data_IF_528478140681
#
_entry.id   IF_528478140681
#
_cell.length_a   1.000
_cell.length_b   1.000
_cell.length_c   1.000
_cell.angle_alpha   90.00
_cell.angle_beta   90.00
_cell.angle_gamma   90.00
#
_symmetry.space_group_name_H-M   'P 1'
#
loop_
_entity.id
_entity.type
_entity.pdbx_description
1 polymer ?
#
# COMPACT_ATOMS: atom_id res chain seq x y z
N UNK A 1 -1.34 -17.60 2.42
CA UNK A 1 -1.01 -18.46 2.36
C UNK A 1 -0.34 -19.37 3.89
N UNK A 2 1.46 -18.88 3.59
CA UNK A 2 2.35 -19.44 4.16
C UNK A 2 1.96 -18.59 5.71
N UNK A 3 1.77 -17.24 5.79
CA UNK A 3 1.53 -16.84 7.32
C UNK A 3 0.10 -17.30 8.17
N UNK A 4 -0.74 -18.09 6.67
CA UNK A 4 -1.48 -18.74 7.94
C UNK A 4 -1.89 -20.03 7.84
N UNK A 5 -0.15 -20.88 8.00
CA UNK A 5 0.10 -22.08 7.72
C UNK A 5 0.01 -22.99 6.91
N UNK A 6 -0.78 -22.39 5.79
CA UNK A 6 -0.77 -22.74 4.55
C UNK A 6 0.19 -23.27 3.69
N UNK A 7 0.34 -24.67 3.72
CA UNK A 7 1.39 -25.29 2.87
C UNK A 7 1.31 -25.03 1.50
N UNK A 8 2.44 -24.15 0.61
CA UNK A 8 2.53 -23.86 -0.31
C UNK A 8 3.53 -23.86 -1.54
N UNK A 9 3.17 -24.84 -2.37
CA UNK A 9 5.13 -25.48 -3.49
C UNK A 9 5.93 -23.66 -3.71
N UNK A 10 6.83 -24.33 -3.38
CA UNK A 10 8.04 -23.24 -3.59
C UNK A 10 8.10 -22.76 -5.11
N UNK A 11 7.72 -23.74 -6.11
CA UNK A 11 7.96 -23.27 -7.50
C UNK A 11 6.22 -22.12 -7.96
N UNK A 12 5.60 -22.17 -6.68
CA UNK A 12 4.51 -21.03 -7.08
C UNK A 12 5.41 -19.64 -6.63
N UNK A 13 6.03 -19.70 -6.08
CA UNK A 13 6.63 -18.40 -5.29
C UNK A 13 7.61 -18.06 -6.25
N UNK A 14 8.70 -19.05 -6.90
CA UNK A 14 9.13 -18.85 -7.92
C UNK A 14 8.90 -17.99 -8.90
N UNK A 15 7.98 -18.72 -9.60
CA UNK A 15 7.34 -18.64 -10.54
C UNK A 15 6.54 -16.79 -10.70
N UNK A 16 5.65 -16.15 -9.36
CA UNK A 16 6.23 -15.31 -8.79
C UNK A 16 6.89 -14.30 -8.50
N UNK A 17 8.30 -14.67 -8.74
CA UNK A 17 9.50 -14.28 -8.39
C UNK A 17 9.73 -13.42 -10.14
N UNK A 18 9.70 -14.70 -10.89
CA UNK A 18 10.16 -14.42 -12.52
C UNK A 18 9.37 -13.27 -12.96
N UNK A 19 7.95 -13.57 -12.25
CA UNK A 19 6.78 -12.58 -13.03
C UNK A 19 7.38 -10.99 -12.75
N UNK A 20 7.63 -11.15 -11.18
CA UNK A 20 7.83 -9.81 -10.60
C UNK A 20 8.75 -9.07 -11.33
N UNK A 21 9.76 -9.94 -11.60
CA UNK A 21 11.01 -9.37 -12.68
C UNK A 21 10.91 -9.37 -13.70
N UNK A 22 10.09 -9.63 -15.02
CA UNK A 22 9.69 -9.45 -16.26
C UNK A 22 8.91 -8.59 -15.68
N UNK A 23 7.72 -8.22 -14.95
CA UNK A 23 7.07 -6.76 -14.74
C UNK A 23 8.16 -5.35 -14.62
N UNK A 24 9.19 -5.47 -13.72
CA UNK A 24 10.04 -4.69 -13.22
C UNK A 24 10.57 -3.75 -14.54
N UNK A 25 10.41 -2.37 -13.89
CA UNK A 25 11.00 -2.04 -13.93
C UNK A 25 11.78 -0.21 -13.41
N UNK A 26 12.07 0.62 -13.74
CA UNK A 26 12.91 1.65 -13.20
C UNK A 26 14.24 1.20 -13.63
N UNK A 27 15.09 2.17 -12.29
CA UNK A 27 16.47 1.96 -12.69
C UNK A 27 17.24 1.00 -11.72
N UNK A 28 16.33 0.90 -10.66
CA UNK A 28 16.89 -0.73 -9.96
C UNK A 28 15.29 -1.74 -9.74
N UNK A 29 14.86 -1.79 -10.81
CA UNK A 29 13.68 -2.16 -11.07
C UNK A 29 12.41 -2.37 -9.52
N UNK A 30 12.50 -1.39 -9.10
CA UNK A 30 11.38 -1.35 -8.02
C UNK A 30 9.95 -0.81 -8.61
N UNK A 31 9.62 -0.04 -10.15
CA UNK A 31 8.38 0.10 -10.40
C UNK A 31 8.14 -1.04 -11.64
N UNK A 32 6.31 -1.62 -11.24
CA UNK A 32 6.09 -2.48 -11.74
C UNK A 32 5.12 -1.95 -12.67
N UNK A 33 4.99 -2.45 -13.82
CA UNK A 33 3.78 -2.38 -15.11
C UNK A 33 2.26 -3.58 -14.92
N UNK A 34 1.32 -3.34 -15.71
CA UNK A 34 0.51 -4.78 -15.10
C UNK A 34 1.43 -5.63 -15.98
N UNK A 35 1.65 -5.93 -17.44
CA UNK A 35 2.00 -6.90 -18.42
C UNK A 35 3.59 -6.81 -18.35
N UNK A 36 4.27 -5.65 -18.34
CA UNK A 36 5.73 -5.74 -17.90
C UNK A 36 6.19 -4.06 -17.62
N UNK A 37 7.39 -4.13 -17.88
CA UNK A 37 7.68 -2.59 -17.12
C UNK A 37 7.43 -1.66 -18.00
N UNK A 38 6.83 -0.40 -16.81
CA UNK A 38 6.57 0.34 -17.18
C UNK A 38 6.61 1.68 -15.67
N UNK A 39 6.76 2.95 -16.27
CA UNK A 39 7.60 3.30 -14.99
C UNK A 39 6.24 4.43 -14.36
N UNK A 40 5.13 4.30 -14.75
CA UNK A 40 4.25 5.15 -13.94
C UNK A 40 2.66 4.52 -14.13
N UNK A 41 2.94 3.31 -13.57
CA UNK A 41 1.73 2.43 -12.87
C UNK A 41 1.84 2.68 -11.81
N UNK A 42 1.38 3.86 -10.79
CA UNK A 42 1.82 3.21 -9.69
C UNK A 42 0.71 2.27 -8.41
N UNK A 43 -0.49 1.61 -9.05
CA UNK A 43 -1.46 0.99 -8.47
C UNK A 43 -0.55 -0.08 -8.49
N UNK A 44 0.50 -0.55 -9.40
CA UNK A 44 1.39 -1.61 -9.88
C UNK A 44 2.41 -2.32 -8.97
N UNK A 45 2.83 -0.41 -8.86
CA UNK A 45 4.29 -0.01 -8.62
C UNK A 45 3.58 -0.48 -6.64
N UNK A 46 2.86 0.14 -5.98
CA UNK A 46 2.27 -0.44 -5.12
C UNK A 46 2.31 -1.82 -4.64
N UNK A 47 1.41 -2.41 -5.38
CA UNK A 47 1.18 -3.86 -5.38
C UNK A 47 2.30 -4.67 -5.34
N UNK A 48 3.38 -4.30 -6.32
CA UNK A 48 4.45 -4.89 -6.88
C UNK A 48 5.26 -4.88 -4.98
N UNK A 49 5.39 -3.24 -5.30
CA UNK A 49 7.00 -3.61 -3.51
C UNK A 49 5.70 -3.94 -2.84
N UNK A 50 4.72 -4.09 -2.33
CA UNK A 50 4.17 -5.01 -1.10
C UNK A 50 3.94 -6.70 -1.46
N UNK A 51 3.91 -7.03 -2.47
CA UNK A 51 4.28 -8.38 -2.94
C UNK A 51 5.92 -8.55 -2.86
N UNK A 52 6.97 -7.94 -2.72
CA UNK A 52 8.51 -8.35 -2.90
C UNK A 52 8.69 -8.50 -0.96
N UNK A 53 7.68 -7.58 -0.48
CA UNK A 53 8.11 -7.44 0.85
C UNK A 53 7.23 -8.64 1.87
N UNK A 54 6.33 -9.36 1.44
CA UNK A 54 5.41 -10.10 1.67
C UNK A 54 6.92 -11.76 1.32
N UNK A 55 7.40 -11.52 0.18
CA UNK A 55 8.90 -12.35 -0.21
C UNK A 55 9.59 -12.58 0.78
N UNK A 56 9.96 -11.29 1.88
CA UNK A 56 11.36 -11.02 2.41
C UNK A 56 12.49 -10.30 1.98
N UNK A 57 12.06 -9.36 0.93
CA UNK A 57 12.68 -8.60 0.37
C UNK A 57 12.60 -7.43 1.12
N UNK A 58 13.96 -7.39 2.02
CA UNK A 58 14.62 -6.12 3.17
C UNK A 58 14.11 -4.47 2.44
N UNK A 59 13.84 -4.09 3.31
CA UNK A 59 13.86 -2.49 3.33
C UNK A 59 15.00 -1.90 2.20
N UNK A 60 16.47 -2.89 2.21
CA UNK A 60 17.11 -1.88 2.24
C UNK A 60 17.89 -2.44 0.68
N UNK A 61 17.00 -3.44 0.17
CA UNK A 61 17.41 -3.63 -1.39
C UNK A 61 17.47 -2.21 -2.20
N UNK A 62 17.72 -2.59 -3.19
CA UNK A 62 17.60 -0.94 -4.31
C UNK A 62 16.19 -0.51 -4.72
N UNK A 63 15.66 -1.87 -5.09
CA UNK A 63 14.12 -1.90 -5.64
C UNK A 63 12.85 -1.18 -4.33
N UNK A 64 13.10 -1.05 -2.76
CA UNK A 64 12.50 -0.74 -2.26
C UNK A 64 12.36 0.84 -2.14
N UNK A 65 13.62 1.73 -2.08
CA UNK A 65 13.61 2.64 -1.79
C UNK A 65 13.01 3.80 -2.89
N UNK A 66 13.78 2.91 -4.49
CA UNK A 66 12.89 3.30 -5.57
C UNK A 66 11.37 3.62 -5.72
N UNK A 67 10.83 2.57 -5.09
CA UNK A 67 9.44 2.24 -5.37
C UNK A 67 8.53 3.63 -4.31
N UNK A 68 9.19 3.22 -3.14
CA UNK A 68 8.50 4.31 -2.26
C UNK A 68 8.94 5.83 -2.68
N UNK A 69 9.89 6.07 -3.45
CA UNK A 69 10.24 7.41 -3.61
C UNK A 69 9.25 7.74 -4.66
N UNK A 70 8.72 6.86 -5.58
CA UNK A 70 7.78 7.09 -6.56
C UNK A 70 6.67 7.21 -5.85
N UNK A 71 6.31 6.36 -5.25
CA UNK A 71 4.68 6.56 -4.19
C UNK A 71 4.57 8.17 -3.69
N UNK A 72 5.74 8.09 -2.93
CA UNK A 72 5.99 9.58 -2.17
C UNK A 72 5.67 10.66 -3.42
N UNK A 73 6.17 10.52 -4.38
CA UNK A 73 6.12 11.64 -5.56
C UNK A 73 4.13 11.54 -6.29
N UNK A 74 3.49 10.78 -5.87
CA UNK A 74 2.12 10.63 -6.66
C UNK A 74 1.11 9.95 -5.45
N UNK A 75 1.29 11.54 -4.49
CA UNK A 75 0.10 11.21 -2.99
C UNK A 75 -1.35 11.16 -3.64
N UNK A 76 -2.45 10.99 -2.58
CA UNK A 76 -3.59 10.49 -3.05
C UNK A 76 -4.49 11.85 -3.63
N UNK A 77 -4.84 11.62 -4.45
CA UNK A 77 -5.52 12.64 -5.18
C UNK A 77 -6.88 12.93 -4.10
N UNK A 78 -7.55 14.21 -3.93
CA UNK A 78 -8.63 14.79 -3.23
C UNK A 78 -9.54 14.89 -3.71
N UNK A 79 -9.77 15.27 -4.80
CA UNK A 79 -10.91 15.50 -5.86
C UNK A 79 -11.03 13.82 -6.99
N UNK A 80 -10.24 13.13 -6.49
CA UNK A 80 -10.53 11.99 -7.51
C UNK A 80 -9.92 10.65 -6.53
N UNK A 81 -9.91 10.28 -5.50
CA UNK A 81 -9.31 9.06 -5.45
C UNK A 81 -8.93 8.18 -5.56
N UNK A 82 -8.22 7.81 -5.96
CA UNK A 82 -8.12 5.87 -6.21
C UNK A 82 -7.91 5.01 -5.21
N UNK A 83 -8.89 4.56 -4.53
CA UNK A 83 -8.55 4.15 -3.07
C UNK A 83 -8.18 3.00 -3.16
N UNK A 84 -8.19 1.88 -4.38
CA UNK A 84 -7.27 0.94 -4.85
C UNK A 84 -5.87 1.00 -4.86
N UNK A 85 -5.40 2.25 -5.37
CA UNK A 85 -3.86 2.33 -5.21
C UNK A 85 -3.77 3.13 -3.75
N UNK A 86 -4.55 3.28 -3.11
CA UNK A 86 -4.42 4.54 -1.78
C UNK A 86 -3.72 2.95 -0.81
N UNK A 87 -5.19 1.93 -1.04
CA UNK A 87 -4.96 0.78 0.21
C UNK A 87 -3.17 0.46 -0.01
N UNK A 88 -2.90 0.10 -1.27
CA UNK A 88 -1.41 -0.97 -1.59
C UNK A 88 -0.64 0.07 -1.64
N UNK A 89 -0.50 1.21 -1.43
CA UNK A 89 0.34 2.32 -0.98
C UNK A 89 0.67 2.64 0.33
N UNK A 90 -0.69 2.72 0.99
CA UNK A 90 -0.55 2.49 2.78
C UNK A 90 0.39 1.13 2.85
N UNK A 91 -0.24 -0.10 2.63
CA UNK A 91 0.25 -1.60 2.79
C UNK A 91 1.99 -1.52 2.53
N UNK A 92 2.52 -1.03 1.63
CA UNK A 92 3.86 -0.76 1.19
C UNK A 92 4.72 -0.03 1.80
N UNK A 93 4.31 1.05 1.97
CA UNK A 93 4.76 2.05 2.38
C UNK A 93 5.03 2.15 4.14
N UNK A 94 4.01 1.56 4.84
CA UNK A 94 3.67 1.29 6.15
C UNK A 94 4.79 0.03 6.30
N UNK A 95 4.92 -0.94 5.39
CA UNK A 95 5.96 -1.96 5.50
C UNK A 95 7.69 -1.18 5.23
N UNK A 96 7.69 -0.57 4.39
CA UNK A 96 8.97 -0.11 4.59
C UNK A 96 9.54 0.77 5.65
N UNK A 97 8.56 1.63 6.41
CA UNK A 97 8.73 2.27 7.37
C UNK A 97 9.83 3.94 6.53
N UNK A 98 10.02 4.50 7.75
CA UNK A 98 10.83 5.95 7.70
C UNK A 98 9.95 7.56 7.11
N UNK A 99 10.43 7.96 7.23
CA UNK A 99 10.51 9.63 6.65
C UNK A 99 9.09 9.29 5.88
N UNK A 100 9.22 8.47 4.53
CA UNK A 100 7.95 8.52 3.45
C UNK A 100 7.08 8.06 4.14
N UNK A 101 7.05 7.22 4.86
CA UNK A 101 5.50 6.43 5.69
C UNK A 101 5.29 7.45 6.78
N UNK A 102 5.63 8.34 7.05
CA UNK A 102 5.22 8.87 8.25
C UNK A 102 4.56 10.70 7.14
N UNK A 103 5.33 11.01 6.44
CA UNK A 103 4.52 12.05 5.54
C UNK A 103 3.11 11.17 5.19
N UNK A 104 3.28 10.13 4.47
CA UNK A 104 2.16 9.33 3.81
C UNK A 104 1.07 9.56 4.74
N UNK A 105 1.74 8.61 5.74
CA UNK A 105 0.55 8.60 6.69
C UNK A 105 -0.31 9.47 7.42
N UNK A 106 0.23 10.97 7.67
CA UNK A 106 0.09 12.20 7.91
C UNK A 106 -1.34 12.63 6.99
N UNK A 107 -1.12 12.76 5.88
CA UNK A 107 -1.65 12.92 4.80
C UNK A 107 -3.15 12.27 5.05
N UNK A 108 -3.23 10.82 4.74
CA UNK A 108 -4.06 9.47 4.86
C UNK A 108 -4.81 9.96 5.85
N UNK A 109 -4.36 10.42 6.98
CA UNK A 109 -5.47 10.53 8.29
C UNK A 109 -5.78 11.59 8.23
N UNK A 110 -5.41 12.81 7.49
CA UNK A 110 -5.91 13.96 7.25
C UNK A 110 -6.95 14.21 6.04
N UNK A 111 -6.37 13.65 4.74
CA UNK A 111 -7.31 13.32 3.91
C UNK A 111 -8.73 12.51 3.99
N UNK A 112 -8.86 10.99 4.16
CA UNK A 112 -9.57 10.01 4.32
C UNK A 112 -10.63 10.56 5.08
N UNK A 113 -10.69 10.97 6.43
CA UNK A 113 -11.66 11.25 7.52
C UNK A 113 -12.28 12.49 6.61
N UNK A 114 -11.81 13.50 5.97
CA UNK A 114 -12.50 14.82 5.45
C UNK A 114 -13.50 14.04 3.95
N UNK A 115 -12.97 13.28 3.15
CA UNK A 115 -13.65 12.87 2.13
C UNK A 115 -14.95 11.80 2.45
N UNK A 116 -14.83 11.53 3.81
CA UNK A 116 -15.92 10.59 4.52
C UNK A 116 -17.29 11.20 4.81
N UNK A 117 -18.22 10.93 4.01
CA UNK A 117 -19.77 11.52 4.39
C UNK A 117 -20.24 11.37 5.35
N UNK A 118 -20.82 12.61 5.85
CA UNK A 118 -21.24 12.92 7.21
C UNK A 118 -22.30 12.41 7.56
N UNK A 119 -23.42 12.84 6.53
CA UNK A 119 -25.13 13.16 6.41
C UNK A 119 -25.48 12.21 6.01
N UNK A 120 -26.87 11.95 5.72
CA UNK A 120 -27.70 10.92 5.60
C UNK A 120 -27.27 9.57 5.73
N UNK A 121 -27.99 8.72 4.32
CA UNK A 121 -28.29 7.50 4.50
C UNK A 121 -26.67 6.80 4.37
N UNK A 122 -25.99 8.13 3.69
CA UNK A 122 -24.16 7.39 3.38
C UNK A 122 -23.73 7.43 4.11
N UNK A 123 -23.85 8.11 5.01
CA UNK A 123 -23.31 8.26 6.48
C UNK A 123 -21.88 7.40 7.28
N UNK A 124 -21.01 7.74 7.31
CA UNK A 124 -19.84 6.40 7.41
C UNK A 124 -19.24 5.83 6.03
N UNK A 125 -19.60 6.30 4.77
CA UNK A 125 -19.11 5.90 3.58
C UNK A 125 -18.57 6.70 3.30
N UNK A 126 -17.51 6.08 1.73
CA UNK A 126 -16.86 7.01 1.45
C UNK A 126 -17.67 6.73 -0.30
N UNK A 127 -17.83 7.99 -1.19
CA UNK A 127 -18.01 7.80 -2.56
C UNK A 127 -17.18 6.94 -3.49
N UNK A 128 -17.77 6.66 -4.48
CA UNK A 128 -17.16 5.93 -5.85
C UNK A 128 -15.71 6.73 -6.17
N UNK A 129 -14.60 6.34 -5.71
CA UNK A 129 -13.46 6.52 -6.28
C UNK A 129 -12.50 6.44 -7.94
N UNK A 130 -11.98 6.50 -8.14
CA UNK A 130 -11.10 6.54 -9.47
C UNK A 130 -10.72 4.88 -9.69
N UNK A 131 -10.21 4.33 -10.84
CA UNK A 131 -9.68 3.41 -11.10
C UNK A 131 -10.58 2.14 -11.24
N UNK A 132 -9.82 0.68 -10.28
CA UNK A 132 -10.78 -0.12 -10.25
C UNK A 132 -12.08 -0.05 -8.77
N UNK A 133 -11.65 1.44 -8.07
CA UNK A 133 -12.47 1.63 -7.34
C UNK A 133 -13.94 1.88 -7.83
N UNK A 134 -13.76 2.96 -8.86
CA UNK A 134 -15.13 3.00 -9.41
C UNK A 134 -16.32 1.53 -10.19
N UNK A 135 -15.30 0.94 -10.50
CA UNK A 135 -16.17 -0.28 -10.85
C UNK A 135 -16.89 -1.35 -9.86
N UNK A 136 -16.22 -1.30 -8.80
CA UNK A 136 -17.12 -1.87 -7.38
C UNK A 136 -17.54 -0.62 -6.41
N UNK A 137 -17.77 0.55 -6.79
CA UNK A 137 -18.48 1.26 -6.42
C UNK A 137 -18.34 2.13 -4.97
N UNK A 138 -19.45 2.53 -3.96
CA UNK A 138 -19.35 2.89 -2.33
C UNK A 138 -18.76 1.78 -2.11
N UNK A 139 -19.50 0.32 -1.67
CA UNK A 139 -18.60 -0.89 -0.77
C UNK A 139 -17.17 -0.89 -1.21
N UNK A 140 -16.88 -0.96 -2.10
CA UNK A 140 -15.32 -0.94 -2.07
C UNK A 140 -14.46 -0.06 -1.48
N UNK A 141 -15.04 0.98 -1.81
CA UNK A 141 -14.87 2.14 -1.94
C UNK A 141 -14.27 2.65 0.03
N UNK A 142 -15.68 2.68 0.57
CA UNK A 142 -15.66 2.57 1.85
C UNK A 142 -14.64 1.29 2.39
N UNK A 143 -14.55 0.05 1.82
CA UNK A 143 -13.89 -1.00 2.49
C UNK A 143 -12.34 -0.78 2.58
N UNK A 144 -11.79 -0.26 0.76
CA UNK A 144 -10.30 0.07 1.19
C UNK A 144 -9.98 1.29 1.62
N UNK A 145 -10.87 2.31 1.71
CA UNK A 145 -10.41 3.61 2.49
C UNK A 145 -10.27 2.99 4.08
N UNK A 146 -11.11 2.37 4.38
CA UNK A 146 -11.28 1.91 6.03
C UNK A 146 -10.33 0.91 6.38
N UNK A 147 -9.82 -0.22 5.37
CA UNK A 147 -8.64 -0.59 5.45
C UNK A 147 -7.34 -0.03 5.80
N UNK A 148 -7.17 0.90 4.68
CA UNK A 148 -6.36 1.66 4.56
C UNK A 148 -5.97 2.32 5.94
N UNK A 149 -7.04 2.70 6.56
CA UNK A 149 -6.90 3.38 8.25
C UNK A 149 -6.63 2.30 9.34
N UNK A 150 -7.22 1.02 9.24
CA UNK A 150 -6.83 -0.07 9.76
C UNK A 150 -5.10 -0.62 10.13
N UNK A 151 -4.38 -0.28 9.15
CA UNK A 151 -3.10 -0.75 8.61
C UNK A 151 -2.38 -0.86 9.70
N UNK A 152 -2.35 0.19 11.04
CA UNK A 152 -1.80 -0.06 12.70
C UNK A 152 -2.56 -1.04 13.50
N UNK A 153 -3.43 -1.24 13.09
CA UNK A 153 -3.94 -2.72 14.42
C UNK A 153 -4.39 -4.00 13.58
N UNK A 154 -4.08 -4.13 11.75
CA UNK A 154 -4.18 -5.33 11.62
C UNK A 154 -2.82 -5.84 10.87
N UNK A 155 -1.81 -5.52 10.88
CA UNK A 155 -0.28 -5.57 10.47
C UNK A 155 0.37 -5.30 11.20
N UNK A 156 1.76 -5.99 11.51
CA UNK A 156 2.50 -5.71 12.36
C UNK A 156 3.51 -5.53 11.14
N UNK A 157 4.99 -4.46 11.48
CA UNK A 157 5.85 -4.26 10.36
C UNK A 157 6.80 -5.79 10.50
N UNK A 158 7.08 -6.41 9.02
CA UNK A 158 7.66 -7.89 8.91
C UNK A 158 8.95 -7.07 9.28
N UNK A 159 9.53 -6.24 9.19
CA UNK A 159 11.06 -5.86 9.46
C UNK A 159 10.98 -5.16 10.51
N UNK A 160 11.56 -6.06 11.97
CA UNK A 160 11.06 -5.22 13.02
C UNK A 160 11.78 -3.74 13.73
N UNK A 161 11.04 -3.66 14.38
CA UNK A 161 11.67 -2.32 14.82
C UNK A 161 13.04 -1.80 15.15
N UNK A 162 14.30 -2.25 14.12
CA UNK A 162 15.74 -2.21 14.50
C UNK A 162 15.92 -0.26 14.18
N UNK A 163 15.24 0.56 13.87
CA UNK A 163 15.33 1.86 13.73
C UNK A 163 14.75 2.79 15.20
N UNK A 164 15.63 3.24 15.96
CA UNK A 164 14.86 3.52 17.41
C UNK A 164 14.47 5.00 17.32
N UNK A 165 14.36 5.56 16.07
CA UNK A 165 13.47 6.74 15.63
C UNK A 165 11.90 6.79 15.51
N UNK A 166 11.29 5.33 14.96
CA UNK A 166 9.97 5.20 14.81
C UNK A 166 9.43 5.06 16.35
N UNK A 167 8.76 6.69 16.13
CA UNK A 167 7.62 6.56 17.49
C UNK A 167 6.92 5.93 17.46
N UNK A 168 6.41 4.96 19.04
CA UNK A 168 5.40 4.23 19.42
C UNK A 168 4.36 4.85 19.03
N UNK A 169 3.44 3.65 18.65
CA UNK A 169 1.73 3.85 18.29
C UNK A 169 1.23 4.96 19.30
N UNK A 170 0.76 5.46 18.79
CA UNK A 170 -0.13 6.67 20.26
C UNK A 170 -1.34 5.69 20.89
N UNK A 171 -0.87 5.99 22.32
CA UNK A 171 -1.64 5.09 23.81
C UNK A 171 -2.86 5.39 23.27
N UNK A 172 -4.07 4.85 23.48
CA UNK A 172 -5.46 4.93 23.30
C UNK A 172 -5.15 5.39 24.25
N UNK A 173 -6.00 6.73 24.57
CA UNK A 173 -6.88 6.78 26.06
C UNK A 173 -8.06 6.15 26.10
N UNK A 174 -7.92 5.34 27.09
CA UNK A 174 -9.03 4.55 27.50
C UNK A 174 -10.25 5.95 28.22
#
# INVERSE_FOLDING_TARGET
ARMAGIEVEESVFENARRWFDKAAGGKHGGLYGYTGPQSNNQAMTATGMFCRQLDLVPPSDPRMPEGAQALKMRPMSVSNPAYYYVYYATLALYQHQGPVWVEWNDRLKETLPRLQNKNGSDSGSWDKGAGHAASGGRVVSTTLATLSLEVYYRLLPMYGFRNKESAPPPKLKR
#
